data_IF_587271707601
#
_entry.id   IF_587271707601
#
_cell.length_a   1.000
_cell.length_b   1.000
_cell.length_c   1.000
_cell.angle_alpha   90.00
_cell.angle_beta   90.00
_cell.angle_gamma   90.00
#
_symmetry.space_group_name_H-M   'P 1'
#
loop_
_entity.id
_entity.type
_entity.pdbx_description
1 polymer ?
#
# COMPACT_ATOMS: atom_id res chain seq x y z
N UNK A 1 -38.21 -33.93 -48.97
CA UNK A 1 -37.04 -33.97 -47.73
C UNK A 1 -37.00 -32.69 -47.08
N UNK A 2 -37.48 -32.51 -45.67
CA UNK A 2 -37.07 -31.16 -45.05
C UNK A 2 -36.00 -31.37 -44.27
N UNK A 3 -35.01 -30.56 -44.67
CA UNK A 3 -33.74 -29.84 -44.22
C UNK A 3 -34.36 -29.28 -42.79
N UNK A 4 -34.29 -29.65 -41.49
CA UNK A 4 -34.00 -28.84 -40.27
C UNK A 4 -32.69 -28.50 -39.69
N UNK A 5 -32.51 -27.42 -40.25
CA UNK A 5 -31.52 -26.52 -39.44
C UNK A 5 -31.49 -26.16 -38.02
N UNK A 6 -31.06 -26.89 -37.34
CA UNK A 6 -31.16 -26.31 -35.89
C UNK A 6 -30.00 -25.09 -35.06
N UNK A 7 -30.20 -24.60 -35.44
CA UNK A 7 -29.83 -22.52 -34.52
C UNK A 7 -29.68 -23.38 -33.33
N UNK A 8 -28.28 -23.33 -33.03
CA UNK A 8 -27.51 -23.07 -31.78
C UNK A 8 -27.63 -22.15 -30.88
N UNK A 9 -28.05 -21.34 -29.85
CA UNK A 9 -27.86 -19.95 -29.50
C UNK A 9 -26.82 -19.87 -28.58
N UNK A 10 -25.18 -19.47 -29.49
CA UNK A 10 -24.21 -19.13 -28.73
C UNK A 10 -24.74 -18.38 -27.36
N UNK A 11 -24.61 -19.01 -26.35
CA UNK A 11 -24.30 -18.14 -25.12
C UNK A 11 -22.76 -17.51 -25.07
N UNK A 12 -23.15 -16.31 -25.43
CA UNK A 12 -21.57 -15.05 -25.39
C UNK A 12 -21.47 -14.85 -23.37
N UNK A 13 -20.32 -15.28 -23.08
CA UNK A 13 -19.44 -15.65 -21.52
C UNK A 13 -18.81 -13.95 -21.71
N UNK A 14 -19.73 -12.90 -21.90
CA UNK A 14 -19.10 -11.42 -21.85
C UNK A 14 -19.46 -10.94 -20.65
N UNK A 15 -20.72 -11.19 -19.78
CA UNK A 15 -20.90 -9.90 -18.36
C UNK A 15 -20.74 -10.58 -17.19
N UNK A 16 -20.05 -11.58 -16.79
CA UNK A 16 -19.60 -11.81 -15.29
C UNK A 16 -18.07 -11.59 -15.10
N UNK A 17 -17.62 -10.49 -15.76
CA UNK A 17 -16.13 -10.30 -15.30
C UNK A 17 -16.37 -8.53 -14.72
N UNK A 18 -17.24 -8.09 -15.10
CA UNK A 18 -17.45 -6.32 -14.44
C UNK A 18 -17.58 -6.32 -13.00
N UNK A 19 -18.21 -7.26 -12.46
CA UNK A 19 -18.60 -7.38 -11.30
C UNK A 19 -17.71 -7.69 -10.13
N UNK A 20 -16.73 -8.33 -10.45
CA UNK A 20 -15.74 -9.17 -10.07
C UNK A 20 -14.86 -8.33 -8.62
N UNK A 21 -14.52 -6.99 -8.85
CA UNK A 21 -14.19 -5.78 -8.51
C UNK A 21 -15.20 -4.94 -8.07
N UNK A 22 -16.44 -5.22 -7.82
CA UNK A 22 -17.53 -4.23 -7.38
C UNK A 22 -17.52 -4.48 -5.66
N UNK A 23 -18.01 -3.42 -4.85
CA UNK A 23 -18.23 -3.26 -3.66
C UNK A 23 -19.72 -3.18 -3.33
N UNK A 24 -20.54 -3.23 -2.63
CA UNK A 24 -21.54 -3.23 -2.30
C UNK A 24 -22.06 -2.25 -0.99
N UNK A 25 -22.96 -1.73 -0.54
CA UNK A 25 -23.14 -1.04 0.59
C UNK A 25 -22.94 -1.70 1.81
N UNK A 26 -22.27 -1.08 2.62
CA UNK A 26 -22.09 -2.00 3.83
C UNK A 26 -21.01 -2.96 3.97
N UNK A 27 -19.83 -2.99 2.52
CA UNK A 27 -18.93 -3.77 2.65
C UNK A 27 -17.92 -3.77 3.48
N UNK A 28 -17.45 -4.87 4.47
CA UNK A 28 -16.41 -4.82 5.01
C UNK A 28 -15.73 -6.32 5.04
N UNK A 29 -14.12 -5.87 5.30
CA UNK A 29 -13.56 -6.99 5.41
C UNK A 29 -11.48 -6.61 5.76
N UNK A 30 -11.57 -7.79 6.14
CA UNK A 30 -9.95 -7.77 6.80
C UNK A 30 -9.69 -9.15 6.40
N UNK A 31 -8.57 -9.50 5.33
CA UNK A 31 -8.03 -10.48 5.02
C UNK A 31 -6.58 -10.68 4.65
N UNK A 32 -5.66 -12.15 5.28
CA UNK A 32 -4.30 -12.16 4.94
C UNK A 32 -4.39 -12.78 3.64
N UNK A 33 -3.77 -12.02 2.72
CA UNK A 33 -3.44 -12.63 1.47
C UNK A 33 -1.95 -13.30 0.99
N UNK A 34 -1.54 -13.97 0.64
CA UNK A 34 -0.35 -14.54 0.08
C UNK A 34 0.19 -13.71 -1.10
N UNK A 35 1.28 -13.10 -1.03
CA UNK A 35 1.70 -11.85 -1.81
C UNK A 35 2.08 -13.04 -3.41
N UNK A 36 1.21 -12.33 -4.38
CA UNK A 36 2.25 -12.55 -5.96
C UNK A 36 1.98 -11.46 -6.16
N UNK A 37 2.42 -11.93 -7.92
CA UNK A 37 3.19 -10.87 -8.89
C UNK A 37 2.25 -9.63 -8.96
N UNK A 38 1.38 -9.87 -9.10
CA UNK A 38 0.07 -8.83 -9.76
C UNK A 38 0.20 -7.35 -8.77
N UNK A 39 -0.22 -7.52 -7.68
CA UNK A 39 -0.21 -6.49 -6.23
C UNK A 39 1.43 -5.51 -6.71
N UNK A 40 2.34 -6.46 -6.59
CA UNK A 40 3.63 -5.59 -6.76
C UNK A 40 3.80 -5.16 -7.83
N UNK A 41 3.16 -5.37 -8.79
CA UNK A 41 3.18 -4.65 -10.56
C UNK A 41 2.48 -3.38 -10.17
N UNK A 42 1.14 -3.26 -9.58
CA UNK A 42 0.20 -2.42 -9.51
C UNK A 42 1.30 -1.25 -8.26
N UNK A 43 1.62 -1.50 -7.12
CA UNK A 43 2.26 -1.11 -6.62
C UNK A 43 3.53 -0.37 -7.28
N UNK A 44 4.01 -0.72 -8.08
CA UNK A 44 5.61 -0.20 -8.80
C UNK A 44 5.44 0.75 -9.61
N UNK A 45 4.06 0.97 -9.58
CA UNK A 45 3.40 2.59 -10.18
C UNK A 45 2.98 3.18 -9.95
N UNK A 46 3.36 3.38 -7.89
CA UNK A 46 3.01 4.06 -7.13
C UNK A 46 3.95 5.07 -6.81
N UNK A 47 3.85 6.30 -7.24
CA UNK A 47 4.81 7.50 -7.46
C UNK A 47 4.59 8.70 -5.52
N UNK A 48 5.58 8.69 -5.09
CA UNK A 48 5.31 9.84 -4.30
C UNK A 48 4.97 11.03 -4.62
N UNK A 49 4.18 11.75 -3.92
CA UNK A 49 3.65 13.29 -4.37
C UNK A 49 4.19 14.03 -3.59
N UNK A 50 4.39 14.06 -2.42
CA UNK A 50 5.14 14.92 -1.83
C UNK A 50 6.11 14.34 -0.63
N UNK A 51 6.93 15.31 0.27
CA UNK A 51 8.00 15.29 0.24
C UNK A 51 7.34 13.86 2.22
N UNK A 52 8.48 13.26 2.14
CA UNK A 52 8.28 12.39 3.31
C UNK A 52 7.55 12.95 4.63
N UNK A 53 6.51 12.85 5.72
CA UNK A 53 6.99 13.73 6.67
C UNK A 53 6.75 13.17 7.85
N UNK A 54 7.62 13.43 8.97
CA UNK A 54 8.43 12.98 10.19
C UNK A 54 6.78 12.25 11.29
N UNK A 55 6.56 11.97 11.82
CA UNK A 55 5.40 11.69 12.64
C UNK A 55 5.84 12.12 13.91
N UNK A 56 5.31 13.20 14.86
CA UNK A 56 5.56 13.75 15.80
C UNK A 56 4.62 13.78 16.89
N UNK A 57 4.77 13.35 18.18
CA UNK A 57 3.89 13.80 19.15
C UNK A 57 4.19 14.98 19.96
N UNK A 58 3.63 15.53 20.86
CA UNK A 58 3.51 16.73 21.89
C UNK A 58 5.13 17.09 22.42
N UNK A 59 6.04 16.10 22.58
CA UNK A 59 7.14 16.23 22.59
C UNK A 59 7.87 16.32 21.36
N UNK A 60 7.65 16.50 20.13
CA UNK A 60 8.76 17.05 19.01
C UNK A 60 9.39 16.05 18.71
N UNK A 61 10.60 16.88 18.12
CA UNK A 61 11.69 16.04 17.75
C UNK A 61 12.28 15.42 18.54
N UNK A 62 12.73 15.65 20.45
CA UNK A 62 13.30 15.18 21.08
C UNK A 62 12.72 13.62 21.76
N UNK A 63 11.61 13.19 21.05
CA UNK A 63 11.20 11.79 21.27
C UNK A 63 11.62 11.17 19.71
N UNK A 64 12.06 11.35 18.84
CA UNK A 64 12.22 10.58 17.62
C UNK A 64 13.54 10.04 18.24
N UNK A 65 13.61 8.63 18.31
CA UNK A 65 14.71 7.43 18.18
C UNK A 65 14.78 6.68 16.96
N UNK A 66 16.62 6.66 16.53
CA UNK A 66 16.71 5.77 15.56
C UNK A 66 16.73 6.50 14.19
N UNK A 67 16.83 7.34 14.37
CA UNK A 67 17.38 8.73 13.45
C UNK A 67 18.32 9.60 13.75
N UNK A 68 19.78 9.70 13.15
CA UNK A 68 20.44 10.47 13.30
C UNK A 68 19.98 11.66 12.51
N UNK A 69 20.10 13.09 13.77
CA UNK A 69 19.98 14.64 13.39
C UNK A 69 18.73 14.57 12.23
N UNK A 70 17.27 14.09 13.21
CA UNK A 70 15.74 13.94 12.55
C UNK A 70 15.55 15.54 12.22
N UNK A 71 14.90 15.33 11.31
CA UNK A 71 14.21 16.39 10.23
C UNK A 71 12.49 16.52 10.41
N UNK A 72 11.62 17.26 10.35
CA UNK A 72 10.51 17.07 10.02
C UNK A 72 10.12 16.78 8.78
N UNK A 73 10.90 16.56 8.12
CA UNK A 73 10.43 16.74 6.52
C UNK A 73 11.68 15.94 5.18
N UNK A 74 11.16 15.33 4.57
CA UNK A 74 12.70 14.49 4.09
C UNK A 74 12.10 14.77 2.30
N UNK A 75 12.39 15.02 1.47
CA UNK A 75 12.42 14.73 0.02
C UNK A 75 12.34 13.10 -0.31
N UNK A 76 11.06 11.99 -0.85
CA UNK A 76 11.97 10.54 -1.30
C UNK A 76 11.25 10.54 -2.13
N UNK A 77 11.94 9.17 -2.77
CA UNK A 77 11.99 8.70 -3.77
C UNK A 77 11.70 7.64 -3.82
N UNK A 78 10.86 6.56 -4.48
CA UNK A 78 10.88 4.94 -4.39
C UNK A 78 11.08 4.32 -5.15
N UNK A 79 12.17 3.11 -4.88
CA UNK A 79 12.15 2.32 -5.89
C UNK A 79 11.67 1.02 -5.69
N UNK A 80 10.32 0.96 -6.60
CA UNK A 80 9.85 -0.78 -6.37
C UNK A 80 10.32 -1.70 -7.01
N UNK A 81 11.06 -3.38 -6.18
CA UNK A 81 11.17 -3.93 -7.63
C UNK A 81 10.03 -5.23 -7.10
N UNK A 82 11.20 -6.27 -7.28
CA UNK A 82 10.19 -7.94 -7.50
C UNK A 82 10.34 -8.14 -5.82
N UNK A 83 11.56 -7.37 -4.59
CA UNK A 83 12.18 -8.04 -3.94
C UNK A 83 11.72 -7.03 -2.97
N UNK A 84 11.05 -6.23 -3.22
CA UNK A 84 11.26 -4.83 -1.65
C UNK A 84 10.83 -3.79 -2.65
N UNK A 85 10.57 -2.75 -1.29
CA UNK A 85 10.72 -1.08 -1.84
C UNK A 85 11.77 -0.96 -1.23
N UNK A 86 12.55 0.69 -2.30
CA UNK A 86 13.69 0.88 -0.97
C UNK A 86 13.52 2.50 -0.50
N UNK A 87 13.09 2.80 -0.23
CA UNK A 87 12.91 4.41 0.20
C UNK A 87 13.56 5.26 0.28
N UNK A 88 14.27 6.01 -0.68
CA UNK A 88 15.44 7.31 -0.74
C UNK A 88 14.90 8.16 -0.22
N UNK A 89 15.77 8.79 0.60
CA UNK A 89 15.09 10.17 1.87
C UNK A 89 16.14 11.41 1.95
N UNK A 90 15.69 11.86 1.96
CA UNK A 90 16.68 13.37 1.81
C UNK A 90 17.33 13.64 0.56
N UNK A 91 18.21 14.32 0.29
CA UNK A 91 19.36 14.61 -0.87
C UNK A 91 20.18 13.29 -0.69
N UNK A 92 19.82 12.16 -0.79
CA UNK A 92 20.75 11.15 -0.88
C UNK A 92 21.40 10.72 1.00
N UNK A 93 20.52 11.30 1.67
CA UNK A 93 21.30 11.18 3.10
C UNK A 93 20.98 9.68 4.27
N UNK A 94 20.06 9.20 3.29
CA UNK A 94 20.25 7.53 3.42
C UNK A 94 19.00 7.31 2.96
N UNK A 95 18.99 5.26 3.28
CA UNK A 95 17.75 4.70 2.65
C UNK A 95 17.02 4.09 3.74
N UNK A 96 16.11 3.54 3.38
CA UNK A 96 15.36 2.49 4.39
C UNK A 96 14.70 1.47 3.14
N UNK A 97 15.55 0.30 3.13
CA UNK A 97 14.87 -0.98 2.24
C UNK A 97 13.90 -1.82 3.32
N UNK A 98 13.25 -2.04 2.50
CA UNK A 98 11.72 -2.85 3.09
C UNK A 98 11.98 -4.43 2.15
N UNK A 99 12.46 -5.36 2.93
CA UNK A 99 12.04 -6.42 1.56
C UNK A 99 10.74 -7.10 1.67
N UNK A 100 9.71 -7.67 0.74
CA UNK A 100 8.62 -7.73 0.58
C UNK A 100 8.41 -9.02 2.13
N UNK A 101 7.43 -9.15 2.04
CA UNK A 101 6.65 -9.82 3.00
C UNK A 101 6.10 -11.17 2.04
N UNK A 102 6.33 -12.44 2.60
CA UNK A 102 5.21 -13.73 1.71
C UNK A 102 3.81 -13.46 1.70
N UNK A 103 3.37 -12.51 2.68
CA UNK A 103 1.81 -11.90 2.67
C UNK A 103 1.78 -10.99 3.16
N UNK A 104 0.66 -10.22 3.32
CA UNK A 104 -0.38 -9.06 3.49
C UNK A 104 -1.35 -8.69 4.26
N UNK A 105 -1.76 -8.04 4.69
CA UNK A 105 -3.28 -7.75 5.41
C UNK A 105 -3.80 -6.68 4.10
N UNK A 106 -5.05 -7.12 3.55
CA UNK A 106 -5.70 -6.21 3.07
C UNK A 106 -7.23 -6.18 3.80
N UNK A 107 -7.41 -4.56 3.84
CA UNK A 107 -8.33 -4.02 4.56
C UNK A 107 -9.36 -3.07 3.67
N UNK A 108 -10.71 -3.38 3.31
CA UNK A 108 -11.52 -2.54 3.24
C UNK A 108 -12.92 -2.39 3.43
N UNK A 109 -12.98 -0.90 3.94
CA UNK A 109 -14.42 -0.68 4.25
C UNK A 109 -15.42 0.15 3.91
N UNK A 110 -15.96 -0.03 3.69
CA UNK A 110 -17.74 1.04 3.21
C UNK A 110 -17.74 1.93 4.17
N UNK A 111 -17.10 3.02 4.72
CA UNK A 111 -17.20 4.05 5.60
C UNK A 111 -18.48 5.46 4.95
N UNK A 112 -18.99 5.11 4.20
CA UNK A 112 -20.00 6.42 3.43
C UNK A 112 -21.31 5.90 4.03
N UNK A 113 -21.76 4.68 3.79
CA UNK A 113 -22.88 3.47 4.23
C UNK A 113 -23.94 4.46 3.83
N UNK A 114 -24.20 4.89 2.72
CA UNK A 114 -25.34 5.66 2.20
C UNK A 114 -26.15 4.45 1.70
N UNK A 115 -25.98 3.36 1.64
CA UNK A 115 -27.39 2.39 1.45
C UNK A 115 -27.57 1.92 -0.24
N UNK A 116 -27.10 2.99 -0.83
CA UNK A 116 -27.20 2.57 -2.58
C UNK A 116 -26.04 2.89 -3.38
N UNK A 117 -26.13 2.88 -4.58
CA UNK A 117 -24.70 3.01 -5.16
C UNK A 117 -24.04 1.43 -5.36
N UNK A 118 -23.20 2.28 -6.17
CA UNK A 118 -21.64 1.89 -6.26
C UNK A 118 -20.66 2.36 -5.32
N UNK A 119 -20.34 1.72 -4.51
CA UNK A 119 -19.72 1.82 -3.03
C UNK A 119 -17.90 1.35 -3.18
N UNK A 120 -17.46 3.08 -2.89
CA UNK A 120 -15.97 3.51 -2.87
C UNK A 120 -15.70 2.68 -1.67
N UNK A 121 -14.42 1.97 -1.28
CA UNK A 121 -14.19 1.42 -0.24
C UNK A 121 -13.12 2.38 0.08
N UNK A 122 -12.51 2.54 1.31
CA UNK A 122 -11.68 2.85 2.17
C UNK A 122 -10.59 1.54 2.28
N UNK A 123 -9.50 1.57 1.68
CA UNK A 123 -8.70 0.66 1.58
C UNK A 123 -7.67 0.61 1.93
N UNK A 124 -6.57 0.07 2.51
CA UNK A 124 -5.26 -0.71 3.33
C UNK A 124 -4.58 -1.57 2.74
N UNK A 125 -3.53 -1.86 2.10
CA UNK A 125 -2.39 -2.72 2.24
C UNK A 125 -1.45 -2.67 3.41
N UNK A 126 -1.44 -3.52 4.17
CA UNK A 126 -0.70 -3.66 5.45
C UNK A 126 0.52 -4.54 5.47
N UNK A 127 1.61 -4.27 5.27
CA UNK A 127 3.21 -5.35 4.89
C UNK A 127 3.82 -4.90 6.17
N UNK A 128 3.97 -6.20 6.87
CA UNK A 128 4.53 -6.26 8.09
C UNK A 128 5.94 -6.98 7.87
N UNK A 129 7.14 -6.77 8.18
CA UNK A 129 8.85 -6.54 8.15
C UNK A 129 9.44 -5.98 9.00
N UNK A 130 10.77 -6.53 8.20
CA UNK A 130 11.46 -6.08 8.69
C UNK A 130 12.63 -4.78 7.58
N UNK A 131 12.88 -3.52 8.32
CA UNK A 131 13.91 -2.98 7.08
C UNK A 131 15.13 -2.44 7.63
N UNK A 132 16.13 -2.43 6.86
CA UNK A 132 17.27 -2.13 7.09
C UNK A 132 17.31 -0.71 6.19
N UNK A 133 17.99 0.02 7.29
CA UNK A 133 18.40 1.05 7.31
C UNK A 133 19.69 1.47 6.66
N UNK A 134 20.06 3.02 5.72
CA UNK A 134 21.53 3.26 5.38
C UNK A 134 21.55 4.99 5.81
N UNK A 135 22.99 5.11 6.03
CA UNK A 135 23.23 6.82 6.39
C UNK A 135 22.44 6.99 7.92
N UNK A 136 21.66 8.28 7.67
CA UNK A 136 21.07 8.72 9.05
C UNK A 136 20.23 7.71 9.59
N UNK A 137 19.50 6.95 9.19
CA UNK A 137 18.40 5.34 9.17
C UNK A 137 19.06 4.57 9.47
N UNK A 138 20.22 4.32 9.67
CA UNK A 138 21.10 3.04 9.92
C UNK A 138 21.02 2.85 11.43
N UNK A 139 20.80 1.18 11.89
CA UNK A 139 19.92 0.62 12.51
C UNK A 139 21.05 -0.70 12.24
N UNK A 140 21.18 -1.03 13.84
CA UNK A 140 22.20 -1.84 14.72
C UNK A 140 21.13 -2.78 13.87
N UNK A 141 21.13 -4.29 13.74
CA UNK A 141 20.65 -5.33 13.24
C UNK A 141 19.28 -5.39 12.23
N UNK A 142 18.05 -6.40 12.47
CA UNK A 142 16.59 -6.32 12.07
C UNK A 142 15.73 -5.25 13.05
N UNK A 143 15.53 -4.49 12.36
CA UNK A 143 14.50 -3.69 12.77
C UNK A 143 12.83 -3.76 12.14
N UNK A 144 12.10 -4.25 13.31
CA UNK A 144 10.29 -4.16 12.41
C UNK A 144 10.03 -3.56 11.81
N UNK A 145 9.35 -3.39 11.08
CA UNK A 145 8.51 -2.28 10.23
C UNK A 145 7.22 -2.61 9.34
N UNK A 146 6.59 -1.64 9.75
CA UNK A 146 4.81 -1.90 9.08
C UNK A 146 4.77 -0.77 7.99
N UNK A 147 4.99 -1.06 6.93
CA UNK A 147 4.62 -0.18 5.48
C UNK A 147 3.08 -0.13 5.04
N UNK A 148 1.96 0.36 5.21
CA UNK A 148 0.21 0.90 5.26
C UNK A 148 0.65 1.72 3.54
N UNK A 149 -0.21 1.34 2.34
CA UNK A 149 -0.64 2.16 1.15
C UNK A 149 -2.25 2.00 1.62
N UNK A 150 -2.73 3.28 1.65
CA UNK A 150 -4.28 3.65 1.47
C UNK A 150 -4.59 4.32 0.80
N UNK A 151 -5.76 4.35 0.89
CA UNK A 151 -6.73 5.42 -0.51
C UNK A 151 -8.02 5.03 -0.63
N UNK A 152 -8.65 5.09 -1.17
CA UNK A 152 -10.14 5.06 -2.13
C UNK A 152 -10.15 4.08 -3.31
N UNK A 153 -10.75 2.77 -3.10
CA UNK A 153 -10.75 2.21 -4.15
C UNK A 153 -12.20 0.91 -3.77
N UNK A 154 -11.92 -0.68 -4.19
CA UNK A 154 -13.06 -1.76 -4.71
C UNK A 154 -12.52 -2.54 -4.43
N UNK A 155 -13.10 -3.88 -4.85
CA UNK A 155 -12.26 -5.41 -4.70
C UNK A 155 -11.54 -5.48 -5.26
N UNK A 156 -11.19 -4.73 -6.36
CA UNK A 156 -9.47 -4.95 -6.86
C UNK A 156 -8.57 -3.82 -6.29
N UNK A 157 -6.93 -4.57 -6.57
CA UNK A 157 -5.72 -3.87 -6.14
C UNK A 157 -5.80 -3.59 -7.40
N UNK A 158 -5.78 -2.06 -7.01
CA UNK A 158 -5.15 -1.07 -8.57
C UNK A 158 -4.48 0.03 -8.29
N UNK A 159 -3.44 0.85 -8.70
CA UNK A 159 -2.63 1.50 -8.07
C UNK A 159 -3.28 2.54 -7.80
N UNK A 160 -4.22 3.34 -9.16
CA UNK A 160 -4.77 4.43 -8.62
C UNK A 160 -6.01 4.28 -7.02
N UNK A 161 -6.53 3.18 -6.80
CA UNK A 161 -7.03 3.10 -5.16
C UNK A 161 -5.84 3.53 -3.90
N UNK A 162 -4.57 3.84 -4.35
CA UNK A 162 -3.90 4.31 -3.35
C UNK A 162 -3.32 6.20 -3.40
N UNK A 163 -3.56 6.56 -2.24
CA UNK A 163 -3.25 7.75 -2.49
C UNK A 163 -2.17 8.54 -1.44
N UNK A 164 -2.21 7.66 0.03
CA UNK A 164 -1.22 7.76 0.59
C UNK A 164 -0.48 6.38 1.22
N UNK A 165 0.29 6.62 1.64
CA UNK A 165 1.60 5.50 2.78
C UNK A 165 2.00 6.08 4.27
N UNK A 166 2.09 5.13 4.96
CA UNK A 166 2.88 5.87 5.93
C UNK A 166 3.63 3.81 6.24
N UNK A 167 5.25 4.52 6.92
CA UNK A 167 6.10 3.60 7.04
C UNK A 167 6.93 3.61 8.50
N UNK A 168 6.50 2.85 9.38
CA UNK A 168 6.49 2.67 10.89
C UNK A 168 7.59 1.73 10.92
N UNK A 169 8.83 2.02 12.06
CA UNK A 169 9.50 1.56 11.95
C UNK A 169 10.11 1.36 13.54
N UNK A 170 10.32 0.69 14.10
CA UNK A 170 10.01 0.41 15.54
C UNK A 170 11.10 -0.98 16.12
N UNK A 171 11.18 -0.74 17.15
CA UNK A 171 11.98 -1.74 17.75
C UNK A 171 11.58 -1.70 19.04
N UNK A 172 12.81 -2.39 20.49
CA UNK A 172 12.93 -1.94 21.80
C UNK A 172 13.38 -0.53 22.14
N UNK A 173 14.13 0.13 21.15
CA UNK A 173 14.70 0.81 21.41
C UNK A 173 14.47 2.35 19.96
N UNK A 174 14.28 2.10 18.67
CA UNK A 174 13.58 2.88 18.07
C UNK A 174 12.04 3.09 17.61
N UNK A 175 11.40 4.38 17.37
CA UNK A 175 10.32 4.36 17.06
C UNK A 175 10.43 5.46 15.95
N UNK A 176 9.94 5.81 14.82
CA UNK A 176 9.69 6.82 14.34
C UNK A 176 8.34 6.39 13.08
N UNK A 177 7.47 7.47 12.19
CA UNK A 177 6.96 7.11 11.27
C UNK A 177 7.25 7.82 10.34
N UNK A 178 7.35 7.73 9.42
CA UNK A 178 7.39 8.35 7.80
C UNK A 178 5.84 8.35 7.09
N UNK A 179 5.36 9.35 6.82
CA UNK A 179 4.28 9.14 6.31
C UNK A 179 4.08 10.59 4.70
N UNK A 180 3.19 10.25 3.59
CA UNK A 180 3.36 10.99 2.90
C UNK A 180 2.11 10.64 1.99
N UNK A 181 2.12 11.69 0.54
CA UNK A 181 0.96 11.21 -0.49
C UNK A 181 1.76 10.05 -1.89
N UNK A 182 0.93 9.57 -2.49
CA UNK A 182 1.26 9.12 -3.46
C UNK A 182 0.37 9.56 -4.84
N UNK A 183 0.59 9.10 -6.21
CA UNK A 183 -0.41 8.70 -7.33
C UNK A 183 0.27 7.97 -7.86
N UNK A 184 -0.87 6.87 -8.66
CA UNK A 184 -0.57 5.81 -9.28
C UNK A 184 -1.43 5.95 -10.54
N UNK A 185 -0.44 5.69 -11.21
CA UNK A 185 -0.20 6.21 -13.12
C UNK A 185 -0.80 4.67 -13.52
#
# INVERSE_FOLDING_TARGET
MVSLFALAPAILPGAAFACACCADPGTRFEQDVTRGNWEVGEISRLEPTSPARLYLTACGMECVVGIEDPQPTYSVAFDVSENGVTFTLGQGDGALTFPWPDAYTWFGADTALTGEGETSLYTELRFRGTVAGTGRFANEGPTEAELVLSGQGNRCITAQSFDAWSLTVYDETTQYRLFGTLDGY
#
